data_IF_317731894899
#
_entry.id   IF_317731894899
#
_cell.length_a   1.000
_cell.length_b   1.000
_cell.length_c   1.000
_cell.angle_alpha   90.00
_cell.angle_beta   90.00
_cell.angle_gamma   90.00
#
_symmetry.space_group_name_H-M   'P 1'
#
loop_
_entity.id
_entity.type
_entity.pdbx_description
1 polymer ?
#
# COMPACT_ATOMS: atom_id res chain seq x y z
N UNK A 1 -27.92 38.63 -6.43
CA UNK A 1 -27.45 37.54 -5.74
C UNK A 1 -25.95 37.70 -5.44
N UNK A 2 -25.43 38.17 -3.84
CA UNK A 2 -24.72 38.07 -3.13
C UNK A 2 -23.84 36.95 -3.05
N UNK A 3 -22.55 36.90 -3.72
CA UNK A 3 -21.85 35.75 -3.45
C UNK A 3 -21.22 35.65 -2.27
N UNK A 4 -21.50 34.21 -1.93
CA UNK A 4 -20.64 33.54 -0.61
C UNK A 4 -19.71 33.91 -0.19
N UNK A 5 -19.68 34.32 1.28
CA UNK A 5 -18.36 34.70 1.81
C UNK A 5 -17.13 33.44 2.08
N UNK A 6 -15.77 33.74 1.73
CA UNK A 6 -15.42 32.68 1.58
C UNK A 6 -15.10 31.09 1.88
N UNK A 7 -15.08 31.49 3.75
CA UNK A 7 -15.04 30.52 4.66
C UNK A 7 -16.49 29.29 4.08
N UNK A 8 -17.47 30.05 3.64
CA UNK A 8 -18.91 28.97 3.21
C UNK A 8 -18.93 28.84 1.97
N UNK A 9 -17.65 28.94 1.12
CA UNK A 9 -17.74 28.10 0.13
C UNK A 9 -17.54 26.67 -0.17
N UNK A 10 -18.38 25.55 -0.86
CA UNK A 10 -18.13 24.33 -0.56
C UNK A 10 -16.74 24.52 -1.11
N UNK A 11 -15.87 23.65 -0.52
CA UNK A 11 -14.60 23.43 -1.47
C UNK A 11 -14.54 22.63 -2.62
N UNK A 12 -13.86 23.57 -3.40
CA UNK A 12 -13.76 23.11 -4.90
C UNK A 12 -14.23 21.28 -4.84
N UNK A 13 -15.14 21.18 -5.50
CA UNK A 13 -14.86 19.67 -5.70
C UNK A 13 -13.82 19.13 -6.15
N UNK A 14 -13.18 18.41 -5.29
CA UNK A 14 -11.95 17.98 -5.60
C UNK A 14 -11.91 17.23 -6.85
N UNK A 15 -11.20 17.42 -7.91
CA UNK A 15 -11.34 16.68 -9.25
C UNK A 15 -11.07 15.20 -9.34
N UNK A 16 -11.05 14.58 -10.33
CA UNK A 16 -10.60 13.34 -10.42
C UNK A 16 -9.96 12.58 -9.44
N UNK A 17 -8.74 13.27 -9.54
CA UNK A 17 -7.87 12.98 -7.92
C UNK A 17 -7.98 12.70 -6.82
N UNK A 18 -8.99 13.50 -6.71
CA UNK A 18 -9.16 13.69 -5.18
C UNK A 18 -10.74 12.37 -4.82
N UNK A 19 -11.21 12.28 -5.59
CA UNK A 19 -12.05 10.87 -5.86
C UNK A 19 -11.27 9.84 -5.39
N UNK A 20 -10.13 9.40 -5.99
CA UNK A 20 -9.23 8.48 -6.70
C UNK A 20 -8.20 7.89 -5.06
N UNK A 21 -7.70 9.71 -4.07
CA UNK A 21 -7.13 9.29 -3.14
C UNK A 21 -8.38 9.13 -1.97
N UNK A 22 -9.64 9.31 -2.02
CA UNK A 22 -10.57 8.97 -1.18
C UNK A 22 -10.99 7.66 -1.47
N UNK A 23 -11.46 6.86 -2.36
CA UNK A 23 -11.86 4.97 -2.68
C UNK A 23 -10.12 4.86 -2.19
N UNK A 24 -9.37 4.97 -2.88
CA UNK A 24 -7.75 4.52 -2.19
C UNK A 24 -7.88 4.33 -0.24
N UNK A 25 -8.16 5.22 0.10
CA UNK A 25 -8.00 5.92 1.81
C UNK A 25 -9.14 4.33 2.66
N UNK A 26 -10.37 4.54 1.51
CA UNK A 26 -11.51 3.58 1.96
C UNK A 26 -11.08 1.82 1.65
N UNK A 27 -10.61 1.74 0.76
CA UNK A 27 -9.98 0.36 0.28
C UNK A 27 -8.63 -0.16 1.35
N UNK A 28 -7.76 0.82 1.56
CA UNK A 28 -6.74 0.79 2.66
C UNK A 28 -7.39 0.25 3.91
N UNK A 29 -8.62 1.12 4.44
CA UNK A 29 -9.01 1.19 5.53
C UNK A 29 -9.87 -0.44 5.54
N UNK A 30 -10.18 -0.70 4.52
CA UNK A 30 -11.14 -1.89 4.38
C UNK A 30 -10.63 -3.23 4.35
N UNK A 31 -9.19 -2.77 3.37
CA UNK A 31 -8.68 -3.69 3.46
C UNK A 31 -7.82 -4.21 4.91
N UNK A 32 -7.24 -3.43 6.07
CA UNK A 32 -7.15 -3.69 7.21
C UNK A 32 -7.75 -4.63 7.97
N UNK A 33 -9.23 -4.22 7.96
CA UNK A 33 -10.08 -4.87 8.57
C UNK A 33 -10.53 -6.28 8.17
N UNK A 34 -10.52 -6.15 6.56
CA UNK A 34 -10.79 -7.48 5.74
C UNK A 34 -9.63 -7.57 5.05
N UNK A 35 -8.55 -8.28 5.53
CA UNK A 35 -7.69 -9.08 4.41
C UNK A 35 -6.98 -9.74 3.15
N UNK A 36 -8.32 -10.34 3.70
CA UNK A 36 -8.80 -11.63 2.84
C UNK A 36 -9.20 -11.42 1.49
N UNK A 37 -10.40 -10.33 1.34
CA UNK A 37 -10.84 -9.73 0.26
C UNK A 37 -10.22 -9.27 -0.49
N UNK A 38 -10.04 -10.45 -1.62
CA UNK A 38 -8.74 -10.44 -3.36
C UNK A 38 -9.91 -9.72 -4.21
N UNK A 39 -10.34 -9.26 -4.42
CA UNK A 39 -11.40 -8.47 -5.04
C UNK A 39 -10.96 -6.89 -4.93
N UNK A 40 -11.20 -6.58 -3.63
CA UNK A 40 -10.76 -5.13 -2.69
C UNK A 40 -9.29 -5.01 -3.34
N UNK A 41 -8.46 -5.99 -3.29
CA UNK A 41 -6.79 -5.84 -3.42
C UNK A 41 -6.25 -5.63 -4.53
N UNK A 42 -7.12 -6.38 -5.74
CA UNK A 42 -7.00 -6.43 -7.22
C UNK A 42 -7.45 -4.65 -7.11
N UNK A 43 -8.67 -4.65 -6.98
CA UNK A 43 -9.34 -3.04 -7.43
C UNK A 43 -8.53 -1.84 -6.71
N UNK A 44 -7.81 -2.37 -5.66
CA UNK A 44 -6.63 -1.13 -5.25
C UNK A 44 -5.11 -1.28 -5.94
N UNK A 45 -4.72 -2.16 -6.35
CA UNK A 45 -3.92 -1.82 -7.55
C UNK A 45 -3.96 -1.28 -8.43
N UNK A 46 -5.46 -1.55 -8.72
CA UNK A 46 -5.66 -0.99 -10.38
C UNK A 46 -5.70 0.62 -10.20
N UNK A 47 -6.64 0.95 -9.01
CA UNK A 47 -6.88 1.97 -8.67
C UNK A 47 -5.51 2.64 -8.41
N UNK A 48 -4.35 2.26 -7.58
CA UNK A 48 -3.22 2.87 -7.47
C UNK A 48 -2.58 3.14 -8.79
N UNK A 49 -2.63 2.52 -9.61
CA UNK A 49 -2.05 2.76 -10.92
C UNK A 49 -2.64 3.63 -11.24
N UNK A 50 -3.52 3.87 -11.45
CA UNK A 50 -4.23 5.34 -12.06
C UNK A 50 -4.13 6.82 -11.34
N UNK A 51 -3.68 6.19 -10.19
CA UNK A 51 -3.39 7.54 -9.65
C UNK A 51 -2.40 8.48 -9.93
N UNK A 52 -0.96 7.48 -10.74
CA UNK A 52 0.47 7.57 -10.64
C UNK A 52 0.97 7.78 -9.30
N UNK A 53 0.55 7.37 -8.36
CA UNK A 53 1.55 7.42 -7.31
C UNK A 53 2.28 6.19 -6.96
N UNK A 54 3.60 6.01 -7.13
CA UNK A 54 4.30 4.94 -7.08
C UNK A 54 4.44 4.52 -5.28
N UNK A 55 3.92 4.90 -4.52
CA UNK A 55 4.01 4.49 -3.25
C UNK A 55 3.00 3.94 -2.79
N UNK A 56 1.78 4.12 -3.16
CA UNK A 56 0.49 4.01 -3.36
C UNK A 56 0.52 2.18 -4.32
N UNK A 57 1.00 1.92 -5.31
CA UNK A 57 1.20 1.25 -6.41
C UNK A 57 1.99 0.42 -5.26
N UNK A 58 2.88 0.31 -4.82
CA UNK A 58 4.04 -0.19 -4.26
C UNK A 58 3.54 -1.42 -3.12
N UNK A 59 2.59 -0.57 -2.02
CA UNK A 59 2.37 -1.13 -0.91
C UNK A 59 0.98 -1.50 -1.28
N UNK A 60 0.42 -1.23 -2.29
CA UNK A 60 -1.04 -1.95 -2.65
C UNK A 60 -0.77 -3.51 -3.57
N UNK A 61 0.76 -3.59 -3.90
CA UNK A 61 0.81 -4.83 -4.69
C UNK A 61 2.03 -5.54 -3.53
N UNK A 62 2.46 -5.13 -2.27
CA UNK A 62 2.40 -5.87 -1.34
C UNK A 62 1.56 -6.40 -0.31
N UNK A 63 0.67 -5.61 -0.19
CA UNK A 63 -0.46 -6.03 0.10
C UNK A 63 -0.83 -7.25 -0.20
N UNK A 64 -1.22 -7.56 -1.69
CA UNK A 64 -1.82 -8.16 -2.58
C UNK A 64 -0.65 -9.64 -2.22
N UNK A 65 0.46 -9.29 -2.41
CA UNK A 65 1.67 -10.50 -1.85
C UNK A 65 1.49 -10.93 -0.78
N UNK A 66 0.89 -10.34 0.55
CA UNK A 66 0.99 -10.91 1.46
C UNK A 66 -0.46 -11.43 1.80
N UNK A 67 -1.77 -10.84 1.15
CA UNK A 67 -3.19 -11.78 1.02
C UNK A 67 -3.13 -12.69 0.31
N UNK A 68 -2.38 -12.80 -0.65
CA UNK A 68 -2.16 -14.66 -1.69
C UNK A 68 -1.13 -15.23 -0.89
N UNK A 69 -0.34 -15.01 -0.53
CA UNK A 69 0.74 -16.05 0.61
C UNK A 69 1.51 -16.63 -1.08
N UNK A 70 1.67 -17.77 -0.72
CA UNK A 70 2.25 -18.52 -1.93
C UNK A 70 1.21 -19.07 -2.99
N UNK A 71 0.25 -18.13 -3.07
CA UNK A 71 -0.96 -18.61 -4.19
C UNK A 71 -0.98 -17.35 -4.95
N UNK A 72 -1.63 -17.50 -6.17
CA UNK A 72 -2.10 -16.84 -7.08
C UNK A 72 -0.72 -16.22 -8.03
N UNK A 73 0.35 -17.24 -8.32
CA UNK A 73 0.99 -16.81 -8.70
C UNK A 73 0.92 -15.94 -10.48
N UNK A 74 -0.11 -16.37 -11.04
CA UNK A 74 -0.45 -15.60 -12.45
C UNK A 74 -1.29 -14.28 -12.16
N UNK A 75 -1.73 -14.13 -10.94
CA UNK A 75 -2.35 -12.78 -10.64
C UNK A 75 -1.68 -11.97 -10.21
N UNK A 76 -0.62 -12.51 -9.33
CA UNK A 76 0.63 -11.39 -8.85
C UNK A 76 1.64 -11.07 -10.03
N UNK A 77 1.84 -11.73 -10.93
CA UNK A 77 2.47 -11.86 -12.56
C UNK A 77 1.58 -10.60 -12.82
N UNK A 78 0.68 -10.56 -13.38
CA UNK A 78 -0.42 -9.91 -14.41
C UNK A 78 -0.19 -8.23 -13.57
N UNK A 79 -0.80 -8.59 -12.16
CA UNK A 79 -0.78 -6.97 -12.00
C UNK A 79 0.56 -6.22 -11.64
N UNK A 80 1.71 -7.02 -11.27
CA UNK A 80 3.03 -6.72 -11.09
C UNK A 80 3.62 -5.83 -12.59
N UNK A 81 2.90 -6.59 -14.05
CA UNK A 81 3.29 -6.28 -14.88
C UNK A 81 3.08 -5.14 -15.21
N UNK A 82 1.55 -5.08 -15.06
CA UNK A 82 0.76 -3.57 -15.46
C UNK A 82 1.12 -2.92 -14.74
N UNK A 83 1.50 -2.55 -13.93
CA UNK A 83 2.28 -1.69 -12.83
C UNK A 83 3.84 -1.11 -13.12
N UNK A 84 4.74 -2.16 -14.02
CA UNK A 84 6.14 -2.11 -13.75
C UNK A 84 6.64 -1.13 -14.59
N UNK A 85 6.46 -0.13 -15.11
CA UNK A 85 6.84 0.87 -15.41
C UNK A 85 6.82 2.29 -14.47
N UNK A 86 6.00 1.70 -13.87
CA UNK A 86 5.55 2.76 -12.46
C UNK A 86 6.36 3.18 -10.97
N UNK A 87 7.04 1.51 -11.30
CA UNK A 87 7.99 1.14 -10.17
C UNK A 87 9.21 1.45 -10.39
N UNK A 88 9.92 1.34 -9.43
CA UNK A 88 11.50 1.51 -8.93
C UNK A 88 12.03 0.07 -9.37
N UNK A 89 13.31 0.06 -9.66
CA UNK A 89 13.99 -1.14 -9.85
C UNK A 89 14.10 -2.25 -8.63
N UNK A 90 14.38 -1.23 -7.70
CA UNK A 90 14.54 -2.05 -6.07
C UNK A 90 13.15 -2.84 -6.09
N UNK A 91 11.87 -2.13 -6.29
CA UNK A 91 10.84 -2.59 -5.89
C UNK A 91 10.42 -3.91 -6.69
N UNK A 92 10.65 -3.42 -7.71
CA UNK A 92 10.26 -4.22 -9.05
C UNK A 92 11.14 -5.52 -8.48
N UNK A 93 12.11 -5.61 -8.42
CA UNK A 93 13.23 -6.78 -7.85
C UNK A 93 12.47 -7.40 -6.56
N UNK A 94 12.49 -6.36 -5.69
CA UNK A 94 11.45 -7.14 -4.51
C UNK A 94 10.37 -8.05 -4.51
N UNK A 95 9.28 -7.38 -5.69
CA UNK A 95 7.96 -8.12 -5.60
C UNK A 95 8.43 -9.87 -6.99
N UNK A 96 9.49 -9.06 -7.75
CA UNK A 96 9.73 -10.40 -8.60
C UNK A 96 10.42 -11.31 -8.10
N UNK A 97 11.31 -11.30 -6.81
CA UNK A 97 11.52 -12.45 -6.07
C UNK A 97 10.49 -13.44 -5.20
N UNK A 98 9.50 -12.42 -5.09
CA UNK A 98 8.62 -13.16 -4.20
C UNK A 98 7.24 -13.57 -5.66
N UNK A 99 7.34 -13.74 -6.10
CA UNK A 99 6.07 -13.86 -6.96
C UNK A 99 5.68 -15.67 -6.24
N UNK A 100 6.58 -16.38 -6.73
CA UNK A 100 5.70 -17.97 -5.93
C UNK A 100 5.72 -17.84 -4.75
N UNK A 101 6.42 -17.42 -3.81
CA UNK A 101 6.15 -17.55 -2.28
C UNK A 101 5.38 -16.71 -1.84
N UNK A 102 5.07 -15.41 -2.41
CA UNK A 102 4.34 -13.99 -1.35
C UNK A 102 5.62 -13.72 -0.51
N UNK A 103 4.43 -12.71 0.03
CA UNK A 103 5.42 -11.71 0.85
C UNK A 103 4.56 -12.41 2.61
N UNK A 104 5.24 -12.32 3.69
CA UNK A 104 4.55 -12.35 5.22
C UNK A 104 4.61 -11.39 5.89
N UNK A 105 3.63 -10.65 6.18
CA UNK A 105 3.24 -9.60 7.25
C UNK A 105 4.16 -8.96 7.65
N UNK A 106 4.88 -10.20 8.34
CA UNK A 106 5.85 -9.83 9.41
C UNK A 106 7.63 -9.39 8.69
N UNK A 107 7.89 -9.91 7.44
CA UNK A 107 9.16 -9.92 7.17
C UNK A 107 9.63 -8.86 7.10
N UNK A 108 10.74 -8.41 7.09
CA UNK A 108 11.12 -6.96 6.69
C UNK A 108 11.61 -6.99 5.59
N UNK A 109 10.62 -5.67 4.54
CA UNK A 109 10.51 -5.72 3.27
C UNK A 109 11.44 -4.36 2.84
N UNK A 110 12.53 -4.38 2.10
CA UNK A 110 12.98 -3.24 1.32
C UNK A 110 12.57 -3.30 -0.22
N UNK A 111 12.58 -2.16 -0.54
CA UNK A 111 12.66 -0.85 0.00
C UNK A 111 10.92 -0.95 1.08
N UNK A 112 10.60 -0.29 2.00
CA UNK A 112 10.17 -0.17 3.01
C UNK A 112 8.50 0.45 2.19
N UNK A 113 7.71 -0.49 2.20
CA UNK A 113 6.19 -0.42 1.60
C UNK A 113 5.78 0.46 2.03
N UNK A 114 5.67 2.02 1.77
CA UNK A 114 4.91 3.25 2.21
C UNK A 114 3.43 2.80 1.92
N UNK A 115 2.23 3.21 2.57
CA UNK A 115 1.38 2.46 2.10
C UNK A 115 1.02 1.18 1.94
N UNK A 116 1.98 0.20 2.40
CA UNK A 116 1.35 -1.08 2.72
C UNK A 116 0.22 -1.04 3.63
N UNK A 117 -1.03 -1.57 4.28
CA UNK A 117 -1.68 -1.95 5.60
C UNK A 117 -1.64 -3.17 5.78
N UNK A 118 -1.03 -3.97 5.63
CA UNK A 118 -0.55 -5.55 5.77
C UNK A 118 0.72 -5.89 6.34
N UNK A 119 1.74 -5.22 5.84
CA UNK A 119 2.64 -5.46 6.38
C UNK A 119 3.41 -4.30 7.77
N UNK A 120 3.52 -5.58 8.82
CA UNK A 120 4.31 -5.00 10.04
C UNK A 120 5.30 -3.68 9.57
N UNK A 121 5.01 -2.19 9.96
CA UNK A 121 6.15 -1.65 10.22
C UNK A 121 7.10 -2.22 11.62
N UNK A 122 8.56 -1.40 11.20
CA UNK A 122 9.10 -1.80 12.21
C UNK A 122 9.06 -1.41 13.45
N UNK A 123 8.95 -1.87 14.45
CA UNK A 123 8.49 -1.27 15.55
C UNK A 123 9.73 -1.61 16.25
N UNK A 124 10.71 -0.67 16.12
CA UNK A 124 11.76 -0.51 17.55
C UNK A 124 11.74 -1.65 18.28
N UNK A 125 12.43 -2.00 18.77
CA UNK A 125 12.80 -2.93 19.75
C UNK A 125 13.31 -2.15 20.67
N UNK A 126 13.36 -2.10 22.06
CA UNK A 126 14.19 -1.08 23.13
C UNK A 126 15.46 -1.36 22.96
N UNK A 127 16.41 -0.54 22.86
CA UNK A 127 17.93 -0.98 22.79
C UNK A 127 18.28 -1.74 24.68
N UNK A 128 18.46 -2.64 25.04
CA UNK A 128 18.60 -3.29 26.26
C UNK A 128 19.76 -2.39 27.11
N UNK A 129 20.43 -1.05 26.44
CA UNK A 129 21.03 -0.12 27.15
C UNK A 129 20.88 0.68 28.62
N UNK A 130 19.63 0.16 29.04
CA UNK A 130 19.67 1.08 30.01
C UNK A 130 19.25 -0.17 31.75
N UNK A 131 20.08 -1.37 31.53
CA UNK A 131 20.00 -2.21 32.71
C UNK A 131 21.39 -2.16 32.98
N UNK A 132 21.47 -0.95 33.52
CA UNK A 132 23.00 -0.53 34.52
C UNK A 132 22.68 -0.31 35.60
N UNK A 133 22.71 -1.70 36.25
CA UNK A 133 22.91 -2.02 37.69
C UNK A 133 24.20 -0.94 38.27
N UNK A 134 23.84 -0.06 39.30
CA UNK A 134 24.76 1.01 39.65
C UNK A 134 25.20 -0.02 41.11
N UNK A 135 26.43 -0.53 41.63
CA UNK A 135 27.37 -0.69 43.04
C UNK A 135 26.96 0.30 43.77
#
# INVERSE_FOLDING_TARGET
>A
MERPEPAFRAPARLGRSGAIEADLAWLEMHLARQPQDLRSHSRRVLLARRSGNREAIYGALVDLFIALAGRGVGLKSALLSQTAMQLGPPERLCLARHLASGLRADQSIEPHPRRSVLSHGLIGKPSPELSGESP
#
